data_IF_537755411727
#
_entry.id   IF_537755411727
#
_cell.length_a   1.000
_cell.length_b   1.000
_cell.length_c   1.000
_cell.angle_alpha   90.00
_cell.angle_beta   90.00
_cell.angle_gamma   90.00
#
_symmetry.space_group_name_H-M   'P 1'
#
loop_
_entity.id
_entity.type
_entity.pdbx_description
1 polymer ?
#
# COMPACT_ATOMS: atom_id res chain seq x y z
N UNK A 1 -5.92 26.84 -4.06
CA UNK A 1 -4.93 26.27 -3.40
C UNK A 1 -4.13 25.07 -4.19
N UNK A 2 -2.71 25.82 -4.19
CA UNK A 2 -1.52 24.49 -4.91
C UNK A 2 -1.50 23.76 -4.03
N UNK A 3 -1.47 22.02 -4.78
CA UNK A 3 -1.66 21.03 -4.09
C UNK A 3 -0.49 20.88 -3.38
N UNK A 4 0.44 20.37 -2.35
CA UNK A 4 1.26 20.35 -2.35
C UNK A 4 2.27 19.26 -2.80
N UNK A 5 3.92 19.42 -3.17
CA UNK A 5 4.39 18.54 -3.53
C UNK A 5 4.05 16.75 -3.33
N UNK A 6 4.18 16.79 -2.26
CA UNK A 6 3.23 15.32 -1.88
C UNK A 6 2.43 14.70 -1.88
N UNK A 7 1.32 15.76 -1.90
CA UNK A 7 0.08 15.32 -2.00
C UNK A 7 -0.13 14.94 -3.73
N UNK A 8 0.80 15.67 -4.83
CA UNK A 8 0.44 15.61 -6.30
C UNK A 8 1.57 13.91 -6.64
N UNK A 9 2.16 14.14 -5.63
CA UNK A 9 3.32 12.68 -5.26
C UNK A 9 1.86 11.37 -5.12
N UNK A 10 1.54 11.62 -4.26
CA UNK A 10 0.61 10.70 -3.60
C UNK A 10 -0.60 9.91 -4.95
N UNK A 11 -1.16 11.26 -5.52
CA UNK A 11 -2.07 11.35 -6.90
C UNK A 11 -1.66 10.76 -7.98
N UNK A 12 -0.28 10.63 -8.13
CA UNK A 12 0.50 9.95 -9.27
C UNK A 12 0.03 8.71 -9.15
N UNK A 13 1.23 8.42 -7.45
CA UNK A 13 1.32 7.11 -7.41
C UNK A 13 -0.32 6.23 -7.43
N UNK A 14 -1.12 7.10 -6.79
CA UNK A 14 -2.31 6.01 -6.09
C UNK A 14 -2.91 5.92 -7.76
N UNK A 15 -2.70 6.36 -9.02
CA UNK A 15 -3.37 6.39 -9.96
C UNK A 15 -2.28 4.86 -11.25
N UNK A 16 -0.87 5.28 -10.48
CA UNK A 16 0.08 3.98 -11.55
C UNK A 16 -0.64 2.82 -10.76
N UNK A 17 -0.63 2.92 -9.77
CA UNK A 17 -1.27 1.39 -9.01
C UNK A 17 -3.10 0.74 -9.25
N UNK A 18 -3.64 1.97 -9.47
CA UNK A 18 -5.62 1.99 -9.93
C UNK A 18 -4.72 0.98 -11.54
N UNK A 19 -4.08 1.65 -12.25
CA UNK A 19 -4.14 1.56 -13.33
C UNK A 19 -3.70 -0.37 -13.40
N UNK A 20 -2.75 -0.41 -12.41
CA UNK A 20 -2.46 -2.16 -12.75
C UNK A 20 -2.88 -3.42 -11.98
N UNK A 21 -3.53 -2.61 -10.54
CA UNK A 21 -3.86 -3.87 -9.87
C UNK A 21 -5.63 -3.15 -9.21
N UNK A 22 -5.89 -1.90 -9.40
CA UNK A 22 -7.22 -1.61 -9.54
C UNK A 22 -7.28 -0.63 -8.14
N UNK A 23 -8.66 -0.52 -7.66
CA UNK A 23 -8.86 0.05 -6.96
C UNK A 23 -8.69 -0.48 -5.36
N UNK A 24 -8.30 -1.64 -5.25
CA UNK A 24 -8.46 -2.70 -3.98
C UNK A 24 -7.53 -3.21 -4.04
N UNK A 25 -6.33 -3.69 -3.54
CA UNK A 25 -5.10 -4.50 -3.16
C UNK A 25 -5.16 -5.59 -2.61
N UNK A 26 -5.44 -6.78 -2.95
CA UNK A 26 -5.37 -8.02 -2.23
C UNK A 26 -3.96 -8.30 -1.73
N UNK A 27 -3.95 -9.27 -1.10
CA UNK A 27 -2.39 -9.97 -0.82
C UNK A 27 -2.12 -10.35 -1.86
N UNK A 28 -2.29 -10.55 -2.95
CA UNK A 28 -1.47 -10.66 -3.59
C UNK A 28 -0.68 -9.91 -4.61
N UNK A 29 -1.84 -8.64 -4.86
CA UNK A 29 -1.09 -7.62 -5.43
C UNK A 29 0.06 -7.16 -4.34
N UNK A 30 -0.35 -6.83 -3.23
CA UNK A 30 0.83 -6.46 -2.37
C UNK A 30 2.32 -7.33 -2.30
N UNK A 31 1.63 -8.62 -2.65
CA UNK A 31 2.91 -9.25 -2.00
C UNK A 31 3.76 -8.83 -3.20
N UNK A 32 3.37 -8.64 -4.75
CA UNK A 32 3.93 -8.46 -5.68
C UNK A 32 4.47 -6.82 -5.87
N UNK A 33 4.37 -6.42 -4.74
CA UNK A 33 4.58 -4.68 -4.90
C UNK A 33 5.74 -4.79 -3.84
N UNK A 34 5.53 -5.89 -3.05
CA UNK A 34 7.16 -5.50 -2.17
C UNK A 34 8.03 -6.71 -2.08
N UNK A 35 7.67 -7.87 -3.28
CA UNK A 35 8.10 -8.81 -3.48
C UNK A 35 8.52 -10.19 -2.72
N UNK A 36 7.50 -10.00 -2.17
CA UNK A 36 7.31 -11.05 -0.70
C UNK A 36 6.03 -12.15 -0.94
N UNK A 37 6.11 -12.84 -0.36
CA UNK A 37 4.79 -14.24 -0.66
C UNK A 37 3.49 -13.32 0.10
N UNK A 38 2.46 -13.43 -0.37
CA UNK A 38 1.07 -13.37 0.06
C UNK A 38 0.92 -13.85 1.89
N UNK A 39 1.69 -15.42 2.09
CA UNK A 39 1.08 -15.33 3.46
C UNK A 39 2.18 -14.32 4.58
N UNK A 40 3.73 -13.81 3.81
CA UNK A 40 4.18 -12.74 4.99
C UNK A 40 3.14 -11.80 4.95
N UNK A 41 2.79 -11.36 3.61
CA UNK A 41 1.78 -10.14 3.63
C UNK A 41 0.61 -10.52 4.86
N UNK A 42 0.13 -11.72 4.84
CA UNK A 42 -0.83 -12.00 5.55
C UNK A 42 -0.67 -11.68 7.25
N UNK A 43 0.49 -12.78 7.50
CA UNK A 43 1.53 -12.34 8.70
C UNK A 43 1.72 -11.67 9.40
N UNK A 44 2.03 -10.48 8.52
CA UNK A 44 2.52 -9.21 8.94
C UNK A 44 1.10 -8.28 9.28
N UNK A 45 -0.11 -8.71 8.55
CA UNK A 45 -1.20 -7.62 9.14
C UNK A 45 -1.61 -8.38 10.15
N UNK A 46 -0.99 -9.71 10.60
CA UNK A 46 -2.15 -10.37 11.47
C UNK A 46 -0.99 -10.16 12.80
N UNK A 47 0.57 -9.81 12.63
CA UNK A 47 1.17 -9.47 13.86
C UNK A 47 0.79 -7.71 14.07
N UNK A 48 0.71 -7.09 13.46
CA UNK A 48 0.20 -5.56 13.55
C UNK A 48 1.71 -5.03 13.10
N UNK A 49 2.33 -5.21 12.39
CA UNK A 49 3.20 -4.20 12.25
C UNK A 49 3.34 -3.02 11.73
N UNK A 50 4.39 -1.99 12.03
CA UNK A 50 4.26 -0.86 11.46
C UNK A 50 4.37 -0.90 9.94
N UNK A 51 5.53 -1.61 9.55
CA UNK A 51 6.28 -1.51 8.22
C UNK A 51 4.60 -1.60 7.19
N UNK A 52 3.60 -1.80 7.23
CA UNK A 52 2.56 -2.36 6.08
C UNK A 52 1.81 -1.37 6.51
N UNK A 53 1.14 -0.90 4.82
CA UNK A 53 -0.20 0.09 4.76
C UNK A 53 -1.03 -0.10 5.61
N UNK A 54 -2.31 1.01 5.78
CA UNK A 54 -3.35 0.84 6.42
C UNK A 54 -4.22 -0.19 5.45
N UNK A 55 -4.75 -1.41 6.12
CA UNK A 55 -5.79 -2.01 5.70
C UNK A 55 -7.67 -1.77 5.82
N UNK A 56 -8.51 -1.81 5.22
CA UNK A 56 -9.49 -2.34 5.71
C UNK A 56 -10.71 -3.14 5.48
N UNK A 57 -11.56 -3.67 6.58
CA UNK A 57 -12.28 -4.98 6.07
C UNK A 57 -13.28 -4.67 5.28
N UNK A 58 -13.23 -5.05 4.34
CA UNK A 58 -14.49 -5.58 2.81
C UNK A 58 -15.04 -6.93 2.62
N UNK A 59 -16.56 -7.29 3.11
CA UNK A 59 -16.85 -8.51 2.89
C UNK A 59 -15.83 -10.03 3.71
N UNK A 60 -15.28 -9.48 5.19
CA UNK A 60 -14.67 -10.25 5.98
C UNK A 60 -13.15 -10.55 5.15
N UNK A 61 -12.71 -9.75 3.97
CA UNK A 61 -11.38 -9.78 3.55
C UNK A 61 -10.50 -8.58 4.27
N UNK A 62 -9.54 -8.97 4.14
CA UNK A 62 -8.60 -7.02 4.57
C UNK A 62 -8.08 -6.77 3.17
N UNK A 63 -8.20 -5.50 3.16
CA UNK A 63 -7.80 -4.86 1.19
C UNK A 63 -7.20 -3.81 1.60
N UNK A 64 -5.84 -3.48 1.06
CA UNK A 64 -5.63 -2.05 1.16
C UNK A 64 -5.81 -1.04 0.02
N UNK A 65 -6.27 -0.09 0.08
CA UNK A 65 -6.94 1.24 -0.78
C UNK A 65 -5.65 1.62 -1.76
N UNK A 66 -5.63 2.01 -2.80
CA UNK A 66 -4.55 2.39 -3.87
C UNK A 66 -4.09 3.47 -2.81
N UNK A 67 -5.16 4.24 -2.50
CA UNK A 67 -4.64 5.64 -1.90
C UNK A 67 -4.06 5.33 -0.57
N UNK A 68 -4.09 4.26 0.16
CA UNK A 68 -3.95 4.38 1.14
C UNK A 68 -2.10 3.49 1.75
N UNK A 69 -2.17 2.86 0.33
CA UNK A 69 -0.73 2.04 -0.27
C UNK A 69 0.06 3.87 -0.88
N UNK A 70 0.00 4.20 -1.44
CA UNK A 70 0.39 5.61 -2.15
C UNK A 70 0.83 6.54 -1.23
N UNK A 71 -0.12 7.18 -0.56
CA UNK A 71 0.44 7.72 1.18
C UNK A 71 1.14 6.83 1.87
N UNK A 72 1.43 5.76 1.91
CA UNK A 72 2.17 5.09 2.80
C UNK A 72 3.67 4.83 2.24
N UNK A 73 3.60 4.29 0.64
CA UNK A 73 5.13 4.95 0.17
C UNK A 73 5.43 6.21 0.09
N UNK A 74 4.71 7.17 0.00
CA UNK A 74 5.24 8.92 -0.05
C UNK A 74 5.92 9.28 1.48
N UNK A 75 4.83 8.77 2.28
CA UNK A 75 5.02 9.30 4.28
C UNK A 75 6.22 7.99 5.04
N UNK A 76 5.95 6.97 4.57
CA UNK A 76 6.24 6.03 5.41
C UNK A 76 8.35 6.32 5.21
N UNK A 77 8.55 7.14 6.28
CA UNK A 77 10.18 7.47 6.12
C UNK A 77 11.36 6.26 6.49
N UNK A 78 10.84 5.06 6.30
CA UNK A 78 11.43 3.62 6.36
C UNK A 78 12.02 3.41 4.55
N UNK A 79 12.06 3.88 3.87
CA UNK A 79 12.65 4.36 2.61
C UNK A 79 13.73 2.97 2.20
N UNK A 80 13.59 2.49 1.58
CA UNK A 80 14.85 1.88 1.69
C UNK A 80 15.82 0.93 2.72
N UNK A 81 15.32 0.29 3.63
CA UNK A 81 16.09 -0.57 4.83
C UNK A 81 16.51 -2.02 3.79
N UNK A 82 15.99 -2.24 2.78
CA UNK A 82 15.97 -3.85 2.37
C UNK A 82 16.49 -3.51 1.25
N UNK A 83 16.77 -2.29 0.18
CA UNK A 83 17.47 -2.32 -1.17
C UNK A 83 18.55 -2.26 -1.08
#
# INVERSE_FOLDING_TARGET
MAISYQQQMIIAITQSIIEKHGLMLSYEDLAGIFQVTPETIKNKFTAGDRDMPRYTQLNRRRVVMAQDLAEFMVTFDSKFKYF
#
